data_IF_835557034354
#
_entry.id   IF_835557034354
#
_cell.length_a   1.000
_cell.length_b   1.000
_cell.length_c   1.000
_cell.angle_alpha   90.00
_cell.angle_beta   90.00
_cell.angle_gamma   90.00
#
_symmetry.space_group_name_H-M   'P 1'
#
loop_
_entity.id
_entity.type
_entity.pdbx_description
1 polymer ?
#
# COMPACT_ATOMS: atom_id res chain seq x y z
N UNK A 1 14.19 37.17 -8.48
CA UNK A 1 14.54 35.73 -9.11
C UNK A 1 13.49 34.66 -8.70
N UNK A 2 12.74 34.82 -8.43
CA UNK A 2 11.78 33.19 -7.95
C UNK A 2 12.05 31.95 -8.71
N UNK A 3 12.39 31.49 -8.52
CA UNK A 3 12.95 29.88 -8.95
C UNK A 3 11.63 29.62 -9.54
N UNK A 4 11.39 29.06 -10.82
CA UNK A 4 10.65 28.64 -11.33
C UNK A 4 10.15 27.01 -11.34
N UNK A 5 10.88 26.49 -10.02
CA UNK A 5 10.47 25.23 -9.67
C UNK A 5 9.48 25.45 -8.31
N UNK A 6 8.97 26.84 -7.58
CA UNK A 6 7.89 27.33 -6.54
C UNK A 6 6.44 27.01 -6.99
N UNK A 7 5.67 27.00 -8.25
CA UNK A 7 4.75 26.98 -8.77
C UNK A 7 4.55 25.91 -9.08
N UNK A 8 3.69 24.52 -7.82
CA UNK A 8 3.11 23.49 -7.57
C UNK A 8 1.67 23.73 -8.66
N UNK A 9 1.30 24.69 -9.28
CA UNK A 9 0.17 24.53 -10.21
C UNK A 9 0.53 24.02 -11.90
N UNK A 10 1.56 24.70 -11.87
CA UNK A 10 2.34 24.18 -13.34
C UNK A 10 2.43 22.74 -13.09
N UNK A 11 3.06 21.98 -12.07
CA UNK A 11 2.85 20.46 -11.86
C UNK A 11 1.50 19.75 -12.17
N UNK A 12 0.92 20.09 -11.71
CA UNK A 12 -0.51 20.08 -11.67
C UNK A 12 -1.28 20.00 -13.60
N UNK A 13 -0.69 20.55 -14.52
CA UNK A 13 -0.95 20.70 -15.48
C UNK A 13 -0.07 19.86 -16.62
N UNK A 14 1.04 19.23 -16.01
CA UNK A 14 2.25 18.47 -16.82
C UNK A 14 1.40 17.38 -17.07
N UNK A 15 1.27 17.04 -18.35
CA UNK A 15 0.86 15.60 -19.16
C UNK A 15 1.75 14.42 -18.70
N UNK A 16 2.51 14.29 -18.00
CA UNK A 16 3.79 13.27 -17.14
C UNK A 16 2.43 13.04 -15.85
N UNK A 17 1.55 12.10 -16.12
CA UNK A 17 1.19 10.76 -15.79
C UNK A 17 1.95 10.30 -14.49
N UNK A 18 3.22 11.52 -13.77
CA UNK A 18 3.65 10.44 -12.67
C UNK A 18 2.93 10.38 -11.90
N UNK A 19 2.78 8.66 -11.73
CA UNK A 19 1.47 8.28 -11.43
C UNK A 19 1.16 8.57 -9.81
N UNK A 20 0.36 9.18 -9.57
CA UNK A 20 -0.40 10.35 -8.66
C UNK A 20 -0.59 8.84 -7.57
N UNK A 21 -0.16 8.64 -7.04
CA UNK A 21 0.10 7.63 -6.09
C UNK A 21 0.77 6.58 -5.59
N UNK A 22 0.67 5.46 -5.15
CA UNK A 22 2.07 4.67 -4.18
C UNK A 22 2.22 3.59 -5.75
N UNK A 23 3.25 3.64 -6.20
CA UNK A 23 4.07 2.81 -7.25
C UNK A 23 4.47 0.92 -6.52
N UNK A 24 4.72 1.04 -5.32
CA UNK A 24 5.54 -0.03 -5.01
C UNK A 24 4.86 -0.38 -3.48
N UNK A 25 3.42 -1.54 -3.67
CA UNK A 25 3.05 -0.98 -2.84
C UNK A 25 3.18 -3.24 -1.62
N UNK A 26 3.18 -2.62 -0.59
CA UNK A 26 3.15 -3.66 -0.08
C UNK A 26 2.22 -4.12 1.10
N UNK A 27 1.18 -4.91 0.71
CA UNK A 27 -0.43 -5.28 1.23
C UNK A 27 -0.22 -6.38 2.40
N UNK A 28 -0.41 -5.65 3.50
CA UNK A 28 0.02 -6.55 4.58
C UNK A 28 -1.23 -7.51 5.67
N UNK A 29 -2.63 -7.91 4.51
CA UNK A 29 -3.34 -8.71 4.76
C UNK A 29 -3.82 -8.54 3.40
N UNK A 30 -5.25 -9.25 3.34
CA UNK A 30 -5.50 -10.21 2.14
C UNK A 30 -6.59 -8.58 1.49
N UNK A 31 -7.48 -8.30 1.83
CA UNK A 31 -8.57 -7.55 1.63
C UNK A 31 -7.78 -6.11 0.45
N UNK A 32 -6.58 -5.61 1.03
CA UNK A 32 -5.95 -4.44 0.13
C UNK A 32 -5.21 -5.49 -1.14
N UNK A 33 -4.80 -6.32 -1.12
CA UNK A 33 -4.59 -7.01 -1.99
C UNK A 33 -5.31 -7.82 -3.25
N UNK A 34 -6.56 -8.55 -2.21
CA UNK A 34 -7.61 -8.15 -3.83
C UNK A 34 -8.35 -7.35 -4.27
N UNK A 35 -8.24 -6.50 -3.56
CA UNK A 35 -9.25 -5.00 -4.23
C UNK A 35 -8.55 -4.35 -5.14
N UNK A 36 -6.68 -4.29 -5.39
CA UNK A 36 -5.72 -3.90 -6.43
C UNK A 36 -6.03 -5.22 -7.17
N UNK A 37 -6.08 -6.09 -7.24
CA UNK A 37 -6.82 -7.41 -7.91
C UNK A 37 -7.73 -6.81 -9.18
N UNK A 38 -8.85 -6.96 -8.55
CA UNK A 38 -9.95 -6.45 -8.80
C UNK A 38 -10.10 -5.14 -9.62
N UNK A 39 -9.17 -4.63 -9.24
CA UNK A 39 -9.06 -2.64 -10.02
C UNK A 39 -7.99 -2.76 -11.66
N UNK A 40 -6.92 -4.48 -11.46
CA UNK A 40 -6.65 -4.37 -12.53
C UNK A 40 -5.10 -3.59 -12.09
N UNK A 41 -4.75 -3.19 -10.67
CA UNK A 41 -3.45 -2.20 -10.49
C UNK A 41 -2.60 -3.18 -10.27
N UNK A 42 -2.68 -4.88 -10.38
CA UNK A 42 -1.61 -5.90 -9.50
C UNK A 42 -0.15 -5.60 -9.39
N UNK A 43 0.29 -4.93 -10.35
CA UNK A 43 1.05 -4.68 -10.89
C UNK A 43 2.44 -3.90 -9.44
N UNK A 44 1.37 -2.98 -9.16
CA UNK A 44 2.00 -2.03 -7.96
C UNK A 44 2.24 -2.89 -6.79
N UNK A 45 2.01 -4.10 -6.74
CA UNK A 45 2.01 -4.91 -5.83
C UNK A 45 3.19 -5.64 -5.79
N UNK A 46 4.16 -5.44 -4.86
CA UNK A 46 5.82 -5.97 -4.74
C UNK A 46 6.22 -6.76 -3.32
N UNK A 47 4.74 -6.70 -2.33
CA UNK A 47 4.97 -7.76 -1.36
C UNK A 47 3.11 -8.02 -1.24
N UNK A 48 2.89 -9.23 -0.41
CA UNK A 48 1.81 -9.76 0.13
C UNK A 48 1.88 -10.05 1.79
N UNK A 49 0.54 -10.30 2.16
CA UNK A 49 0.27 -11.25 3.63
C UNK A 49 0.47 -12.89 2.96
N UNK A 50 0.98 -13.37 4.19
CA UNK A 50 1.16 -14.88 4.28
C UNK A 50 -0.92 -15.60 4.07
N UNK A 51 -1.58 -14.54 4.29
CA UNK A 51 -3.01 -15.02 4.68
C UNK A 51 -3.70 -14.80 3.49
N UNK A 52 -3.09 -14.10 2.42
CA UNK A 52 -3.75 -13.33 1.20
C UNK A 52 -4.08 -14.91 0.38
N UNK A 53 -5.16 -15.41 0.01
CA UNK A 53 -5.75 -16.46 -0.62
C UNK A 53 -6.76 -16.05 -1.57
N UNK A 54 -6.93 -14.89 -1.93
CA UNK A 54 -8.00 -13.63 -2.62
C UNK A 54 -7.09 -12.90 -3.61
N UNK A 55 -6.99 -13.05 -4.87
CA UNK A 55 -6.87 -14.19 -5.80
C UNK A 55 -6.01 -15.06 -5.63
N UNK A 56 -6.64 -16.11 -6.28
CA UNK A 56 -5.41 -17.60 -5.96
C UNK A 56 -4.00 -17.22 -6.59
N UNK A 57 -3.81 -16.84 -7.53
CA UNK A 57 -2.84 -16.34 -8.43
C UNK A 57 -1.67 -15.34 -7.76
N UNK A 58 -2.03 -14.07 -6.93
CA UNK A 58 -1.91 -13.40 -5.88
C UNK A 58 -0.57 -14.58 -5.20
N UNK A 59 -0.56 -15.55 -4.40
CA UNK A 59 0.11 -16.45 -3.60
C UNK A 59 1.46 -17.20 -4.51
N UNK A 60 1.00 -17.23 -5.85
CA UNK A 60 2.06 -18.15 -6.85
C UNK A 60 2.92 -16.10 -7.15
N UNK A 61 2.25 -15.28 -8.17
CA UNK A 61 3.09 -13.78 -8.77
C UNK A 61 3.79 -13.23 -7.70
N UNK A 62 3.69 -13.48 -5.79
CA UNK A 62 3.76 -11.98 -5.03
C UNK A 62 4.23 -12.68 -4.00
N UNK A 63 5.76 -12.41 -3.53
CA UNK A 63 6.47 -12.35 -2.57
C UNK A 63 5.69 -12.21 -0.83
N UNK A 64 5.80 -13.49 -0.07
CA UNK A 64 4.68 -13.70 1.03
C UNK A 64 5.81 -12.85 1.99
N UNK A 65 5.55 -11.85 2.86
CA UNK A 65 6.37 -10.92 3.88
C UNK A 65 6.07 -10.59 5.16
N UNK A 66 4.45 -11.06 5.20
CA UNK A 66 4.51 -10.72 6.81
C UNK A 66 2.96 -12.10 7.03
N UNK A 67 3.26 -12.55 8.52
CA UNK A 67 2.05 -12.94 9.17
C UNK A 67 0.63 -11.76 9.12
N UNK A 68 -0.14 -12.20 10.28
CA UNK A 68 -1.03 -11.49 10.51
C UNK A 68 -0.25 -9.93 11.43
N UNK A 69 0.17 -10.72 12.94
CA UNK A 69 1.01 -9.74 13.81
C UNK A 69 2.67 -9.86 13.70
N UNK A 70 3.13 -10.33 12.38
CA UNK A 70 4.30 -9.74 12.54
C UNK A 70 4.97 -9.65 11.22
N UNK A 71 5.75 -9.02 10.74
CA UNK A 71 6.27 -8.90 9.65
C UNK A 71 8.09 -9.27 9.58
N UNK A 72 7.90 -9.46 8.25
CA UNK A 72 9.64 -9.78 8.15
C UNK A 72 10.29 -8.58 7.71
N UNK A 73 10.83 -7.55 8.54
CA UNK A 73 10.88 -6.29 8.29
C UNK A 73 11.98 -5.63 6.87
N UNK A 74 12.94 -6.28 7.10
CA UNK A 74 14.19 -6.66 6.14
C UNK A 74 13.76 -7.00 5.14
N UNK A 75 13.00 -8.02 4.73
CA UNK A 75 12.42 -8.32 3.07
C UNK A 75 11.44 -7.47 2.71
N UNK A 76 10.43 -6.71 3.73
CA UNK A 76 9.41 -5.48 3.11
C UNK A 76 10.93 -4.26 2.66
N UNK A 77 11.46 -4.09 3.51
CA UNK A 77 12.42 -2.84 2.95
C UNK A 77 13.33 -3.29 1.79
N UNK A 78 13.81 -4.83 1.26
CA UNK A 78 14.61 -5.18 0.32
C UNK A 78 14.01 -4.82 -0.97
N UNK A 79 12.25 -4.59 -0.70
CA UNK A 79 11.44 -4.74 -1.91
C UNK A 79 11.44 -3.35 -2.39
N UNK A 80 11.68 -2.48 -1.73
CA UNK A 80 11.55 -1.32 -1.71
C UNK A 80 10.42 -0.45 -2.19
N UNK A 81 9.59 -0.61 -1.29
CA UNK A 81 8.22 -0.53 -0.87
C UNK A 81 7.98 1.07 -1.21
N UNK A 82 7.04 2.01 -2.20
CA UNK A 82 6.76 3.69 -1.70
C UNK A 82 5.60 3.75 -0.44
N UNK A 83 4.81 2.03 -0.43
CA UNK A 83 3.63 2.33 0.65
C UNK A 83 3.59 0.71 1.16
N UNK A 84 3.33 0.78 2.47
CA UNK A 84 2.32 -0.21 2.87
C UNK A 84 1.34 -0.39 3.54
N UNK A 85 0.32 -1.05 3.12
CA UNK A 85 -0.71 -0.65 3.85
C UNK A 85 -1.36 -2.16 4.47
N UNK A 86 -1.81 -1.83 5.66
CA UNK A 86 -1.86 -2.32 6.69
C UNK A 86 -3.57 -2.12 7.72
N UNK A 87 -4.26 -3.14 8.23
CA UNK A 87 -5.35 -3.32 8.95
C UNK A 87 -5.16 -3.43 9.88
N UNK A 88 -5.96 -2.64 11.15
CA UNK A 88 -6.07 -2.62 12.65
C UNK A 88 -4.89 -2.56 13.79
N UNK A 89 -5.20 -1.86 14.36
CA UNK A 89 -4.37 -1.60 15.91
C UNK A 89 -3.67 -2.62 16.39
N UNK A 90 -4.02 -3.58 16.32
CA UNK A 90 -3.20 -5.08 16.09
C UNK A 90 -1.63 -5.04 14.84
N UNK A 91 -1.59 -4.46 14.40
CA UNK A 91 -0.62 -4.08 13.37
C UNK A 91 0.48 -2.75 13.84
N UNK A 92 -0.24 -1.75 15.16
CA UNK A 92 1.03 -0.53 14.82
C UNK A 92 2.10 -0.96 15.26
N UNK A 93 2.80 -1.82 15.92
CA UNK A 93 4.06 -2.08 15.98
C UNK A 93 4.88 -2.34 14.49
N UNK A 94 4.24 -2.95 13.62
CA UNK A 94 4.40 -3.37 12.71
C UNK A 94 4.77 -1.72 11.62
N UNK A 95 3.57 -1.13 12.11
CA UNK A 95 3.71 -0.22 11.13
C UNK A 95 4.58 1.33 11.58
N UNK A 96 5.09 1.07 13.08
CA UNK A 96 6.10 1.87 13.61
C UNK A 96 6.98 1.66 13.26
N UNK A 97 7.45 0.52 13.48
CA UNK A 97 9.08 -0.02 12.61
C UNK A 97 9.19 0.32 10.91
N UNK A 98 8.00 0.26 10.43
CA UNK A 98 8.09 0.61 8.76
C UNK A 98 8.67 1.88 8.86
N UNK A 99 7.53 2.99 9.26
CA UNK A 99 8.04 4.62 9.80
C UNK A 99 8.90 4.66 9.82
N UNK A 100 9.72 3.77 11.02
CA UNK A 100 10.99 4.61 11.39
C UNK A 100 12.29 4.25 10.48
N UNK A 101 11.52 3.34 8.80
CA UNK A 101 12.52 3.28 8.26
C UNK A 101 12.57 4.30 6.97
N UNK A 102 11.71 5.11 7.40
CA UNK A 102 10.99 6.06 6.22
C UNK A 102 10.30 5.41 5.12
N UNK A 103 9.21 4.97 5.53
CA UNK A 103 8.25 3.96 4.54
C UNK A 103 6.47 4.37 4.87
N UNK A 104 6.22 5.02 3.79
CA UNK A 104 5.04 5.70 3.71
C UNK A 104 4.16 3.88 4.79
N UNK A 105 3.57 4.32 5.18
CA UNK A 105 2.25 3.59 5.96
C UNK A 105 0.94 3.72 5.77
N UNK A 106 -0.18 3.59 5.36
CA UNK A 106 -1.56 3.55 5.94
C UNK A 106 -1.80 2.10 6.40
N UNK A 107 -2.77 2.50 7.89
CA UNK A 107 -3.26 1.43 8.31
C UNK A 107 -5.14 1.86 8.30
N UNK A 108 -5.55 0.73 8.01
CA UNK A 108 -7.09 1.06 8.17
C UNK A 108 -7.28 0.27 9.36
N UNK A 109 -8.88 0.91 10.02
CA UNK A 109 -9.14 0.03 11.08
C UNK A 109 -10.87 0.07 11.10
N UNK A 110 -11.03 -0.19 9.86
CA UNK A 110 -12.50 -0.75 9.87
C UNK A 110 -13.28 -1.40 11.04
N UNK A 111 -14.66 -0.85 11.06
CA UNK A 111 -15.10 -1.75 12.58
C UNK A 111 -16.70 -2.09 11.73
N UNK A 112 -17.10 -1.52 10.78
CA UNK A 112 -18.37 -1.67 9.98
C UNK A 112 -18.76 -1.73 9.05
N UNK A 113 -19.35 -1.99 8.25
CA UNK A 113 -19.62 -2.33 6.30
C UNK A 113 -19.17 -1.27 5.96
N UNK A 114 -20.33 0.00 6.60
CA UNK A 114 -19.79 1.19 6.09
C UNK A 114 -18.41 1.85 5.90
N UNK A 115 -17.77 1.25 7.27
CA UNK A 115 -16.08 1.52 7.02
C UNK A 115 -15.18 1.05 5.95
N UNK A 116 -15.73 -0.59 5.71
CA UNK A 116 -15.07 -0.98 4.80
C UNK A 116 -15.37 -0.59 3.51
N UNK A 117 -16.29 -0.24 2.94
CA UNK A 117 -16.77 1.36 1.74
C UNK A 117 -15.72 2.16 1.89
N UNK A 118 -15.94 2.65 3.19
CA UNK A 118 -15.11 4.27 3.29
C UNK A 118 -13.48 3.63 2.90
N UNK A 119 -12.72 2.32 3.34
CA UNK A 119 -11.49 2.29 2.58
C UNK A 119 -11.10 1.99 1.51
N UNK A 120 -12.54 1.17 0.89
CA UNK A 120 -12.39 0.47 -0.55
C UNK A 120 -12.09 2.25 -1.42
N UNK A 121 -12.87 3.14 -1.30
CA UNK A 121 -13.32 4.82 -1.39
C UNK A 121 -11.36 5.34 -1.48
N UNK A 122 -11.19 5.12 -0.05
CA UNK A 122 -9.86 5.64 -0.38
C UNK A 122 -8.74 4.92 -0.89
N UNK A 123 -8.85 3.13 -0.91
CA UNK A 123 -7.52 2.54 -2.10
C UNK A 123 -8.02 2.79 -3.22
N UNK A 124 -8.52 3.08 -3.37
CA UNK A 124 -9.73 3.10 -5.22
C UNK A 124 -9.12 4.90 -5.93
N UNK A 125 -9.01 5.28 -4.45
CA UNK A 125 -7.84 6.79 -5.10
C UNK A 125 -6.97 6.93 -5.24
N UNK A 126 -6.20 5.65 -4.71
CA UNK A 126 -4.88 5.88 -4.21
C UNK A 126 -3.83 5.80 -5.79
#
# INVERSE_FOLDING_TARGET
MTEPASDWRALAGSSDSAAYGPQRIVCLTEEPTEWLYLLGEERRIVGISGYTVRPPRAREEKPKVSAFLSARIDKIVELRPDCVIGFSDLQADIAAQLIQRGIQVTIFNQRSVAEIFSMLYQLAAM
#
